data_IF_047869221095
#
_entry.id   IF_047869221095
#
_cell.length_a   1.000
_cell.length_b   1.000
_cell.length_c   1.000
_cell.angle_alpha   90.00
_cell.angle_beta   90.00
_cell.angle_gamma   90.00
#
_symmetry.space_group_name_H-M   'P 1'
#
loop_
_entity.id
_entity.type
_entity.pdbx_description
1 polymer ?
#
# COMPACT_ATOMS: atom_id res chain seq x y z
N UNK A 1 5.26 9.44 -26.24
CA UNK A 1 5.92 8.24 -25.81
C UNK A 1 7.72 9.15 -24.80
N UNK A 2 8.09 10.13 -25.81
CA UNK A 2 9.44 10.57 -25.32
C UNK A 2 9.64 11.41 -23.85
N UNK A 3 8.54 12.18 -23.54
CA UNK A 3 7.93 13.20 -21.91
C UNK A 3 7.91 11.92 -20.98
N UNK A 4 6.93 11.20 -21.27
CA UNK A 4 6.72 9.82 -20.58
C UNK A 4 7.82 8.95 -19.90
N UNK A 5 8.76 9.05 -20.60
CA UNK A 5 10.11 8.38 -20.70
C UNK A 5 10.98 8.85 -19.72
N UNK A 6 11.38 10.50 -20.07
CA UNK A 6 11.95 10.98 -19.49
C UNK A 6 11.53 11.26 -17.64
N UNK A 7 10.05 11.07 -17.56
CA UNK A 7 9.82 11.05 -16.36
C UNK A 7 10.04 10.15 -15.46
N UNK A 8 10.06 8.90 -15.63
CA UNK A 8 10.10 7.50 -15.27
C UNK A 8 11.34 7.48 -14.77
N UNK A 9 12.45 8.03 -15.81
CA UNK A 9 14.09 8.42 -15.43
C UNK A 9 14.57 8.99 -13.99
N UNK A 10 13.38 10.38 -13.97
CA UNK A 10 13.40 11.18 -12.94
C UNK A 10 12.50 10.44 -11.51
N UNK A 11 11.99 9.52 -11.59
CA UNK A 11 11.22 8.74 -10.48
C UNK A 11 12.51 7.63 -9.10
N UNK A 12 12.40 7.83 -8.59
CA UNK A 12 13.48 6.95 -7.51
C UNK A 12 12.93 5.75 -7.43
N UNK A 13 12.44 5.47 -8.62
CA UNK A 13 12.40 3.38 -8.09
C UNK A 13 13.42 2.53 -7.44
N UNK A 14 14.52 3.14 -7.80
CA UNK A 14 15.50 2.07 -6.96
C UNK A 14 15.74 2.74 -5.40
N UNK A 15 15.01 3.63 -4.96
CA UNK A 15 15.28 3.93 -3.57
C UNK A 15 13.77 2.92 -2.83
N UNK A 16 12.34 3.27 -4.03
CA UNK A 16 11.62 2.24 -3.51
C UNK A 16 11.86 0.93 -3.27
N UNK A 17 12.62 0.24 -4.06
CA UNK A 17 12.97 -0.95 -3.71
C UNK A 17 13.92 -1.22 -2.73
N UNK A 18 14.69 -0.14 -2.40
CA UNK A 18 15.49 -0.17 -1.35
C UNK A 18 14.75 0.09 -0.17
N UNK A 19 13.89 0.74 0.42
CA UNK A 19 13.16 0.78 1.59
C UNK A 19 12.35 -0.12 1.34
N UNK A 20 11.22 -0.66 0.65
CA UNK A 20 10.47 -1.75 0.58
C UNK A 20 11.74 -3.42 0.59
N UNK A 21 12.32 -3.55 0.75
CA UNK A 21 13.81 -4.20 0.78
C UNK A 21 14.38 -4.54 1.83
N UNK A 22 14.50 -3.10 2.82
CA UNK A 22 14.85 -3.24 4.88
C UNK A 22 14.33 -4.19 5.37
N UNK A 23 15.25 -4.26 5.99
CA UNK A 23 14.62 -4.93 7.47
C UNK A 23 13.47 -4.10 8.40
N UNK A 24 12.78 -4.96 8.45
CA UNK A 24 11.75 -4.63 9.10
C UNK A 24 11.11 -5.02 10.70
N UNK A 25 11.38 -5.16 11.63
CA UNK A 25 10.47 -4.93 12.99
C UNK A 25 9.40 -4.72 13.63
N UNK A 26 8.66 -5.30 14.20
CA UNK A 26 7.39 -4.75 14.69
C UNK A 26 7.21 -5.06 16.20
N UNK A 27 7.23 -4.10 17.13
CA UNK A 27 6.54 -4.43 18.41
C UNK A 27 4.97 -4.66 18.58
N UNK A 28 5.04 -5.65 19.55
CA UNK A 28 2.96 -5.60 19.77
C UNK A 28 3.06 -5.67 21.30
N UNK A 29 2.71 -4.45 21.98
CA UNK A 29 2.30 -4.38 23.22
C UNK A 29 0.95 -4.34 23.54
N UNK A 30 0.58 -5.05 24.69
CA UNK A 30 -0.58 -5.38 24.95
C UNK A 30 -0.61 -5.76 26.55
N UNK A 31 -1.71 -5.75 27.31
CA UNK A 31 -1.91 -5.66 28.48
C UNK A 31 -1.19 -7.27 29.40
N UNK A 32 -2.24 -8.45 28.51
CA UNK A 32 -1.42 -9.34 28.74
C UNK A 32 -0.21 -9.88 27.66
N UNK A 33 0.81 -10.63 28.05
CA UNK A 33 2.01 -11.26 27.03
C UNK A 33 1.09 -12.32 25.72
N UNK A 34 -0.32 -12.88 26.16
CA UNK A 34 -0.57 -13.74 24.87
C UNK A 34 -1.45 -13.40 24.51
N UNK A 35 -1.71 -12.18 24.73
CA UNK A 35 -2.54 -11.29 23.74
C UNK A 35 -1.98 -10.52 22.64
N UNK A 36 -0.66 -10.11 22.99
CA UNK A 36 0.41 -9.72 22.27
C UNK A 36 1.25 -10.61 21.51
N UNK A 37 1.22 -12.04 22.09
CA UNK A 37 1.70 -13.25 20.78
C UNK A 37 0.28 -13.76 20.12
N UNK A 38 -0.59 -13.43 20.66
CA UNK A 38 -1.67 -13.70 19.74
C UNK A 38 -1.85 -12.89 18.46
N UNK A 39 -1.81 -11.66 18.78
CA UNK A 39 -1.97 -10.68 17.42
C UNK A 39 -0.78 -10.76 16.68
N UNK A 40 0.61 -10.68 17.23
CA UNK A 40 2.06 -11.41 15.89
C UNK A 40 1.36 -12.48 15.33
N UNK A 41 1.08 -13.47 16.00
CA UNK A 41 0.75 -14.64 14.86
C UNK A 41 -0.35 -14.54 14.12
N UNK A 42 -1.05 -13.78 14.30
CA UNK A 42 -2.23 -13.19 13.30
C UNK A 42 -1.50 -12.43 12.41
N UNK A 43 -0.49 -11.53 11.86
CA UNK A 43 0.22 -10.66 11.32
C UNK A 43 1.05 -11.52 10.49
N UNK A 44 2.09 -12.75 11.62
CA UNK A 44 2.94 -13.51 10.87
C UNK A 44 3.30 -14.52 11.14
N UNK A 45 3.86 -15.55 9.86
CA UNK A 45 3.51 -17.12 10.27
C UNK A 45 4.54 -17.09 10.97
N UNK A 46 5.66 -17.00 11.21
CA UNK A 46 6.71 -17.17 12.53
C UNK A 46 7.21 -15.47 12.96
N UNK A 47 6.30 -15.72 14.25
CA UNK A 47 6.35 -14.06 14.82
C UNK A 47 7.43 -14.14 15.73
N UNK A 48 8.21 -14.89 16.10
CA UNK A 48 9.63 -14.94 16.85
C UNK A 48 10.44 -14.00 16.13
N UNK A 49 10.42 -13.96 15.17
CA UNK A 49 11.85 -13.26 14.42
C UNK A 49 10.92 -11.90 14.01
N UNK A 50 9.81 -11.30 13.65
CA UNK A 50 9.03 -10.32 13.34
C UNK A 50 8.56 -9.44 14.29
N UNK A 51 8.00 -9.84 15.55
CA UNK A 51 7.34 -9.47 16.49
C UNK A 51 7.25 -9.87 17.70
N UNK A 52 7.90 -8.79 18.75
CA UNK A 52 8.35 -8.56 20.21
C UNK A 52 6.70 -8.64 20.86
N UNK A 53 6.48 -9.13 21.66
CA UNK A 53 5.23 -9.46 22.49
C UNK A 53 5.33 -8.87 23.80
N UNK A 54 5.22 -7.88 24.38
CA UNK A 54 5.46 -7.63 25.92
C UNK A 54 4.00 -7.10 27.01
N UNK A 55 4.01 -7.86 27.64
CA UNK A 55 3.15 -7.21 29.11
C UNK A 55 2.83 -6.25 29.70
N UNK A 56 4.22 -5.65 29.53
CA UNK A 56 4.88 -3.78 30.35
C UNK A 56 6.32 -3.53 29.59
N UNK A 57 6.38 -2.58 29.29
CA UNK A 57 7.44 -2.40 28.89
C UNK A 57 9.02 -2.59 29.52
N UNK A 58 9.76 -3.39 29.21
CA UNK A 58 11.40 -3.35 29.80
C UNK A 58 12.31 -1.95 29.13
N UNK A 59 12.45 -1.23 29.96
CA UNK A 59 13.55 -0.39 30.03
C UNK A 59 14.41 0.35 28.57
N UNK A 60 14.17 1.70 28.46
CA UNK A 60 14.88 2.43 27.06
C UNK A 60 15.92 2.09 26.61
N UNK A 61 16.88 0.89 26.78
CA UNK A 61 17.92 0.47 26.21
C UNK A 61 17.57 -0.29 25.26
N UNK A 62 17.93 -0.26 23.93
CA UNK A 62 17.94 -1.40 23.49
C UNK A 62 17.15 -1.85 22.26
N UNK A 63 15.82 -0.94 22.12
CA UNK A 63 14.99 -1.06 21.28
C UNK A 63 15.12 -1.19 19.72
N UNK A 64 15.00 -2.55 19.51
CA UNK A 64 15.34 -2.82 17.84
C UNK A 64 13.89 -3.26 17.22
N UNK A 65 13.38 -2.26 16.86
CA UNK A 65 12.17 -1.65 16.76
C UNK A 65 11.35 -0.83 15.47
N UNK A 66 11.13 -1.11 14.40
CA UNK A 66 10.62 -0.10 13.27
C UNK A 66 9.31 0.56 13.28
N UNK A 67 8.42 -0.16 13.80
CA UNK A 67 7.12 0.22 14.41
C UNK A 67 6.40 -0.50 15.93
N UNK A 68 5.50 0.01 16.11
CA UNK A 68 4.93 -0.44 17.26
C UNK A 68 2.93 -0.66 17.27
N UNK A 69 2.66 -1.79 17.26
CA UNK A 69 0.94 -1.96 17.51
C UNK A 69 1.10 -1.85 19.19
N UNK A 70 0.06 -1.02 19.43
CA UNK A 70 -0.17 -1.34 21.24
C UNK A 70 -2.10 -1.68 20.74
N UNK A 71 -2.22 -2.83 21.35
CA UNK A 71 -3.33 -3.76 21.24
C UNK A 71 -4.43 -3.29 22.26
N UNK A 72 -5.35 -2.64 22.42
CA UNK A 72 -6.10 -2.51 23.80
C UNK A 72 -7.74 -3.46 23.75
N UNK A 73 -7.27 -4.34 24.43
CA UNK A 73 -8.57 -5.08 24.23
C UNK A 73 -10.16 -4.72 24.70
N UNK A 74 -9.87 -3.61 25.15
CA UNK A 74 -11.32 -2.79 25.87
C UNK A 74 -10.82 -1.29 26.31
N UNK A 75 -11.69 -0.60 26.30
CA UNK A 75 -11.19 0.80 26.39
C UNK A 75 -10.87 1.21 27.94
N UNK A 76 -11.14 0.58 28.74
CA UNK A 76 -10.47 1.04 29.83
C UNK A 76 -8.91 0.43 30.12
N UNK A 77 -8.65 -0.92 29.31
CA UNK A 77 -6.69 -0.61 29.37
C UNK A 77 -6.24 -0.12 29.01
N UNK A 78 -6.80 1.44 28.44
CA UNK A 78 -6.06 2.15 27.42
C UNK A 78 -4.69 3.09 28.52
N UNK A 79 -5.84 3.13 29.97
CA UNK A 79 -5.16 4.20 30.83
C UNK A 79 -4.13 3.73 31.09
N UNK A 80 -4.12 2.14 31.03
CA UNK A 80 -2.55 1.81 31.53
C UNK A 80 -2.01 1.65 30.19
N UNK A 81 -2.31 1.32 29.28
CA UNK A 81 -1.71 1.51 28.06
C UNK A 81 -0.96 2.60 27.67
N UNK A 82 -1.50 3.47 27.90
CA UNK A 82 -1.22 4.97 27.37
C UNK A 82 0.56 5.54 27.56
N UNK A 83 0.78 5.22 28.74
CA UNK A 83 1.96 5.76 28.95
C UNK A 83 3.29 5.05 28.15
N UNK A 84 3.08 3.48 27.87
CA UNK A 84 3.83 2.71 26.75
C UNK A 84 3.39 3.34 25.66
N UNK A 85 2.39 3.83 24.90
CA UNK A 85 2.13 4.35 23.85
C UNK A 85 2.88 5.68 23.11
N UNK A 86 2.64 6.29 24.41
CA UNK A 86 3.76 8.09 24.61
C UNK A 86 4.69 7.76 24.33
N UNK A 87 5.77 6.70 25.21
CA UNK A 87 6.75 6.68 24.83
C UNK A 87 7.69 5.52 23.65
N UNK A 88 7.01 4.97 23.27
CA UNK A 88 6.61 4.49 21.88
C UNK A 88 6.87 5.60 20.83
N UNK A 89 5.53 6.29 20.92
CA UNK A 89 6.00 7.25 19.99
C UNK A 89 7.39 8.59 20.04
N UNK A 90 8.03 8.56 21.11
CA UNK A 90 8.90 9.50 21.39
C UNK A 90 10.19 8.72 20.73
N UNK A 91 9.89 7.50 20.95
CA UNK A 91 11.40 6.89 20.52
C UNK A 91 10.86 6.68 18.74
N UNK A 92 10.16 6.17 18.08
CA UNK A 92 9.71 5.51 16.87
C UNK A 92 8.92 6.59 16.47
N UNK A 93 8.60 7.56 16.72
CA UNK A 93 8.10 8.76 16.02
C UNK A 93 6.29 8.59 15.81
N UNK A 94 5.48 9.50 16.21
CA UNK A 94 4.30 9.33 16.26
C UNK A 94 3.56 8.61 15.01
N UNK A 95 4.02 8.97 13.89
CA UNK A 95 2.93 7.96 12.70
C UNK A 95 3.80 6.32 13.01
N UNK A 96 4.49 6.12 13.75
CA UNK A 96 5.11 4.58 13.94
C UNK A 96 3.86 3.72 15.11
N UNK A 97 3.29 4.86 15.29
CA UNK A 97 2.47 3.70 16.67
C UNK A 97 1.29 3.93 15.59
N UNK A 98 0.65 2.46 16.21
CA UNK A 98 -0.69 2.39 15.75
C UNK A 98 -1.24 1.90 16.74
N UNK A 99 -2.45 2.55 17.66
CA UNK A 99 -3.16 1.69 18.67
C UNK A 99 -4.23 1.19 18.02
N UNK A 100 -4.31 -0.24 18.13
CA UNK A 100 -5.47 -1.14 17.79
C UNK A 100 -6.58 -1.50 19.07
N UNK A 101 -7.54 -0.83 18.39
CA UNK A 101 -9.12 -1.53 19.40
C UNK A 101 -9.57 -2.52 18.57
N UNK A 102 -9.45 -3.57 19.65
CA UNK A 102 -10.47 -4.94 19.22
C UNK A 102 -11.62 -4.77 19.74
N UNK A 103 -12.55 -5.28 19.33
CA UNK A 103 -14.11 -5.60 19.12
C UNK A 103 -15.11 -4.56 19.23
N UNK A 104 -16.15 -4.77 19.30
CA UNK A 104 -17.54 -3.50 18.53
C UNK A 104 -17.77 -2.40 20.06
N UNK A 105 -16.61 -2.65 20.29
CA UNK A 105 -16.61 -1.56 22.11
C UNK A 105 -16.98 -0.02 21.46
N UNK A 106 -17.72 1.08 22.45
CA UNK A 106 -16.81 2.65 22.03
C UNK A 106 -15.73 2.85 21.66
N UNK A 107 -15.75 3.50 20.77
CA UNK A 107 -13.64 4.63 20.70
C UNK A 107 -13.65 4.82 22.04
N UNK A 108 -12.11 4.82 21.77
CA UNK A 108 -11.30 5.40 23.42
C UNK A 108 -12.16 6.54 23.85
N UNK A 109 -11.97 6.32 25.51
CA UNK A 109 -12.83 7.75 26.22
C UNK A 109 -12.07 9.03 26.08
N UNK A 110 -10.73 9.15 25.36
CA UNK A 110 -10.10 9.98 24.86
C UNK A 110 -9.56 10.34 23.56
N UNK A 111 -10.04 10.43 22.46
CA UNK A 111 -9.76 10.14 21.25
C UNK A 111 -9.48 11.27 21.14
N UNK A 112 -7.67 11.32 20.21
CA UNK A 112 -7.10 12.38 19.24
C UNK A 112 -6.33 13.31 20.69
N UNK A 113 -5.48 12.76 21.20
CA UNK A 113 -4.23 12.95 21.77
C UNK A 113 -3.08 12.79 20.43
N UNK A 114 -3.49 12.57 19.25
CA UNK A 114 -2.68 12.99 18.27
C UNK A 114 -2.47 10.89 17.69
N UNK A 115 -2.74 10.24 18.32
CA UNK A 115 -2.34 8.47 18.32
C UNK A 115 -3.31 8.13 17.05
N UNK A 116 -2.36 7.21 16.52
CA UNK A 116 -3.22 6.55 14.96
C UNK A 116 -4.37 5.16 15.51
N UNK A 117 -5.34 5.73 15.77
CA UNK A 117 -6.54 4.80 16.59
C UNK A 117 -7.17 3.76 15.31
N UNK A 118 -6.92 2.42 15.36
CA UNK A 118 -7.50 1.76 14.60
C UNK A 118 -8.64 0.58 15.47
N UNK A 119 -9.32 0.13 14.78
CA UNK A 119 -10.29 -0.84 15.01
C UNK A 119 -10.75 -2.04 13.94
N UNK A 120 -10.72 -2.98 15.24
CA UNK A 120 -10.75 -4.59 14.44
C UNK A 120 -11.87 -4.97 14.72
N UNK A 121 -13.02 -5.66 14.22
CA UNK A 121 -14.37 -5.38 15.09
C UNK A 121 -14.22 -6.76 15.73
N UNK A 122 -13.19 -7.97 15.25
CA UNK A 122 -12.89 -9.10 16.03
C UNK A 122 -11.07 -9.28 16.14
N UNK A 123 -10.74 -10.33 16.93
CA UNK A 123 -9.32 -10.53 16.78
C UNK A 123 -9.43 -11.86 15.47
N UNK A 124 -9.37 -11.79 14.57
CA UNK A 124 -9.27 -12.03 13.58
C UNK A 124 -7.94 -11.63 12.30
N UNK A 125 -7.28 -12.43 11.57
CA UNK A 125 -6.35 -12.08 10.71
C UNK A 125 -7.04 -10.70 9.66
N UNK A 126 -7.96 -11.42 8.79
CA UNK A 126 -9.06 -10.47 8.36
C UNK A 126 -9.25 -9.10 8.90
N UNK A 127 -9.84 -9.13 10.39
CA UNK A 127 -10.50 -8.00 10.70
C UNK A 127 -9.69 -7.47 11.02
N UNK A 128 -8.26 -7.69 11.50
CA UNK A 128 -6.77 -6.92 12.31
C UNK A 128 -6.29 -6.04 10.57
N UNK A 129 -5.88 -6.77 9.94
CA UNK A 129 -5.19 -6.03 8.61
C UNK A 129 -5.91 -5.51 8.00
N UNK A 130 -7.38 -5.77 7.70
CA UNK A 130 -8.37 -4.95 7.21
C UNK A 130 -8.18 -3.22 8.17
N UNK A 131 -8.21 -3.18 9.34
CA UNK A 131 -7.78 -2.57 10.54
C UNK A 131 -6.58 -1.62 10.21
N UNK A 132 -5.66 -2.11 9.65
CA UNK A 132 -4.00 -1.78 10.21
C UNK A 132 -3.68 -1.09 8.99
N UNK A 133 -3.69 -2.09 7.74
CA UNK A 133 -3.77 -1.64 6.34
C UNK A 133 -3.98 0.01 6.17
N UNK A 134 -5.01 0.17 6.24
CA UNK A 134 -5.19 1.58 5.58
C UNK A 134 -4.42 2.64 6.37
N UNK A 135 -3.72 2.62 8.23
CA UNK A 135 -3.57 3.46 8.87
C UNK A 135 -1.52 3.37 8.11
N UNK A 136 -1.51 2.29 8.18
CA UNK A 136 0.10 1.84 7.50
C UNK A 136 0.48 2.95 6.18
N UNK A 137 -0.46 2.91 5.10
CA UNK A 137 -0.25 3.31 3.99
C UNK A 137 -0.43 4.37 3.92
N UNK A 138 -1.16 5.39 4.84
CA UNK A 138 -1.92 6.66 5.25
C UNK A 138 -0.09 7.62 5.33
N UNK A 139 0.46 6.86 6.68
CA UNK A 139 1.70 7.16 7.11
C UNK A 139 2.61 7.08 6.48
N UNK A 140 2.78 6.04 5.52
CA UNK A 140 4.79 5.97 4.80
C UNK A 140 3.75 4.43 3.78
N UNK A 141 3.70 4.72 3.06
CA UNK A 141 3.08 3.74 1.79
C UNK A 141 4.55 2.91 1.44
N UNK A 142 5.55 3.19 2.02
CA UNK A 142 6.85 2.58 1.49
C UNK A 142 7.29 1.61 2.55
N UNK A 143 7.24 2.50 3.72
CA UNK A 143 6.80 1.37 5.14
C UNK A 143 6.25 0.33 4.94
N UNK A 144 4.18 0.61 4.36
CA UNK A 144 3.97 -0.17 4.10
C UNK A 144 3.82 -1.25 3.05
N UNK A 145 4.68 -1.23 2.09
CA UNK A 145 5.06 -2.16 0.99
C UNK A 145 6.11 -3.32 1.90
N UNK A 146 7.50 -2.49 2.65
CA UNK A 146 8.05 -3.82 3.59
C UNK A 146 7.59 -4.24 4.55
N UNK A 147 6.54 -3.99 5.55
CA UNK A 147 5.96 -4.49 6.72
C UNK A 147 4.69 -5.86 5.45
N UNK A 148 3.85 -5.39 4.36
CA UNK A 148 3.48 -6.23 3.80
C UNK A 148 4.26 -7.13 3.31
N UNK A 149 5.49 -7.40 2.83
CA UNK A 149 6.67 -8.07 2.15
C UNK A 149 6.57 -9.25 3.48
N UNK A 150 6.85 -8.83 4.44
CA UNK A 150 7.27 -9.56 5.74
C UNK A 150 6.18 -10.34 6.65
N UNK A 151 4.84 -9.68 6.55
CA UNK A 151 3.55 -9.89 7.37
C UNK A 151 2.58 -10.32 6.30
N UNK A 152 3.02 -11.49 5.81
CA UNK A 152 1.69 -12.16 5.07
C UNK A 152 0.43 -11.99 4.95
N UNK A 153 0.31 -11.86 6.42
CA UNK A 153 -1.36 -11.35 6.17
C UNK A 153 -1.39 -10.21 6.04
N UNK A 154 -0.43 -9.08 6.14
CA UNK A 154 -1.14 -7.60 5.89
C UNK A 154 -0.65 -7.28 4.04
N UNK A 155 -0.18 -7.89 3.89
CA UNK A 155 0.08 -7.98 2.22
C UNK A 155 -1.34 -7.72 1.18
N UNK A 156 -2.15 -8.51 1.37
CA UNK A 156 -3.58 -8.56 0.79
C UNK A 156 -4.17 -6.63 1.42
N UNK A 157 -4.19 -6.85 2.35
CA UNK A 157 -5.14 -5.50 2.90
C UNK A 157 -3.98 -4.35 2.46
N UNK A 158 -2.86 -4.64 2.12
CA UNK A 158 -2.13 -3.25 2.19
C UNK A 158 -2.13 -2.78 0.60
N UNK A 159 -2.30 -4.11 -0.64
CA UNK A 159 -2.22 -3.87 -1.68
C UNK A 159 -3.67 -3.38 -1.65
N UNK A 160 -5.02 -3.39 -1.23
CA UNK A 160 -5.82 -2.81 -1.48
C UNK A 160 -6.10 -1.16 -0.50
N UNK A 161 -5.57 -0.84 -0.16
CA UNK A 161 -5.77 0.34 1.19
C UNK A 161 -4.42 1.28 0.22
N UNK A 162 -3.33 0.62 -0.87
CA UNK A 162 -2.24 1.85 -1.94
C UNK A 162 -3.51 1.87 -3.05
N UNK A 163 -4.15 0.84 -3.67
CA UNK A 163 -5.28 1.23 -4.71
C UNK A 163 -5.87 2.08 -4.62
N UNK A 164 -6.68 1.94 -3.26
CA UNK A 164 -7.59 3.20 -3.33
C UNK A 164 -7.30 4.31 -2.71
N UNK A 165 -5.96 4.01 -1.94
CA UNK A 165 -5.02 5.72 -1.77
C UNK A 165 -4.69 6.24 -2.92
N UNK A 166 -4.34 5.75 -3.79
CA UNK A 166 -3.98 6.37 -5.59
C UNK A 166 -5.49 6.38 -6.03
N UNK A 167 -5.77 5.40 -6.35
CA UNK A 167 -7.50 6.10 -6.52
C UNK A 167 -8.23 7.22 -5.85
N UNK A 168 -8.15 7.76 -4.84
CA UNK A 168 -8.24 8.99 -4.05
C UNK A 168 -7.77 10.27 -4.91
N UNK A 169 -6.49 9.67 -4.42
CA UNK A 169 -5.17 10.82 -4.80
C UNK A 169 -5.93 11.56 -6.90
N UNK A 170 -6.02 10.45 -7.48
CA UNK A 170 -6.33 10.91 -9.15
C UNK A 170 -7.78 10.95 -8.72
N UNK A 171 -8.51 10.37 -8.32
CA UNK A 171 -9.95 11.40 -8.44
C UNK A 171 -9.86 12.81 -7.65
N UNK A 172 -9.53 13.21 -6.75
CA UNK A 172 -9.35 14.37 -6.05
C UNK A 172 -8.53 15.27 -7.15
N UNK A 173 -7.37 14.85 -8.24
CA UNK A 173 -6.33 15.42 -8.87
C UNK A 173 -7.66 15.83 -10.05
N UNK A 174 -8.38 14.96 -10.45
CA UNK A 174 -9.39 15.09 -11.50
C UNK A 174 -10.58 15.79 -10.96
N UNK A 175 -11.19 15.87 -9.70
CA UNK A 175 -12.11 17.29 -9.79
C UNK A 175 -11.20 18.53 -9.62
N UNK A 176 -10.30 18.58 -8.66
CA UNK A 176 -9.76 19.58 -8.59
C UNK A 176 -9.25 21.17 -10.47
N UNK A 177 -9.15 19.51 -10.89
CA UNK A 177 -8.25 20.03 -12.37
C UNK A 177 -9.69 20.89 -13.09
N UNK A 178 -10.99 20.46 -12.77
CA UNK A 178 -11.89 21.32 -13.72
C UNK A 178 -12.78 22.91 -12.76
N UNK A 179 -11.75 23.12 -11.68
CA UNK A 179 -11.83 24.41 -10.57
C UNK A 179 -11.83 25.87 -11.60
N UNK A 180 -12.31 26.39 -12.45
CA UNK A 180 -12.58 27.74 -12.86
C UNK A 180 -11.58 29.14 -12.04
N UNK A 181 -10.84 28.55 -10.96
CA UNK A 181 -9.73 29.22 -10.52
C UNK A 181 -8.47 28.94 -9.79
N UNK A 182 -8.59 27.18 -10.00
CA UNK A 182 -6.74 26.73 -9.76
C UNK A 182 -6.10 26.79 -11.13
N UNK A 183 -6.32 27.58 -12.23
CA UNK A 183 -5.78 28.00 -13.54
C UNK A 183 -4.55 28.63 -13.39
N UNK A 184 -4.55 29.39 -12.29
CA UNK A 184 -3.18 30.85 -11.82
C UNK A 184 -2.27 29.82 -11.11
N UNK A 185 -3.10 28.80 -9.83
CA UNK A 185 -1.44 28.02 -9.46
C UNK A 185 -1.19 26.75 -9.85
N UNK A 186 -2.13 25.60 -10.33
CA UNK A 186 -2.01 24.47 -10.98
C UNK A 186 -1.27 25.19 -12.32
N UNK A 187 -1.86 26.18 -13.00
CA UNK A 187 -1.71 26.98 -14.49
C UNK A 187 -0.16 26.32 -15.01
N UNK A 188 0.91 26.86 -14.38
CA UNK A 188 1.85 25.62 -15.03
C UNK A 188 2.18 23.94 -15.30
N UNK A 189 1.02 23.70 -14.51
CA UNK A 189 1.12 22.11 -14.78
C UNK A 189 0.03 22.21 -15.52
N UNK A 190 -0.65 22.19 -15.89
CA UNK A 190 -1.94 22.22 -16.41
C UNK A 190 -1.80 22.70 -17.85
N UNK A 191 -0.61 23.58 -18.55
CA UNK A 191 0.14 23.97 -19.52
C UNK A 191 0.78 22.87 -20.26
N UNK A 192 0.69 22.48 -21.25
CA UNK A 192 1.18 21.55 -22.05
C UNK A 192 1.74 19.39 -21.54
N UNK A 193 0.95 19.19 -20.62
CA UNK A 193 0.60 17.42 -20.38
C UNK A 193 1.11 17.07 -18.78
N UNK A 194 1.44 18.17 -17.80
CA UNK A 194 1.69 18.25 -16.59
C UNK A 194 0.22 17.24 -15.64
N UNK A 195 -0.46 17.33 -16.02
CA UNK A 195 -1.61 16.34 -15.40
C UNK A 195 -1.51 15.12 -15.68
N UNK A 196 -0.92 14.66 -16.99
CA UNK A 196 -0.87 13.37 -17.25
C UNK A 196 0.41 12.97 -17.25
N UNK A 197 1.51 13.71 -16.39
CA UNK A 197 2.46 13.56 -15.49
C UNK A 197 2.36 13.30 -14.14
N UNK A 198 1.35 13.80 -13.56
CA UNK A 198 0.63 13.27 -11.98
C UNK A 198 0.25 11.96 -12.30
N UNK A 199 -0.80 11.72 -13.00
CA UNK A 199 -1.55 10.93 -12.74
C UNK A 199 -0.79 9.14 -13.00
N UNK A 200 0.21 9.35 -14.00
CA UNK A 200 0.71 8.50 -14.39
C UNK A 200 2.02 8.18 -13.19
N UNK A 201 2.02 8.90 -12.57
CA UNK A 201 3.26 9.27 -11.83
C UNK A 201 2.38 8.17 -10.31
N UNK A 202 1.60 8.63 -10.17
CA UNK A 202 0.83 7.47 -8.84
C UNK A 202 0.52 6.18 -9.48
N UNK A 203 0.14 6.11 -10.54
CA UNK A 203 0.16 4.78 -11.45
C UNK A 203 1.04 4.36 -11.42
N UNK A 204 2.41 4.60 -12.07
CA UNK A 204 3.22 4.14 -11.70
C UNK A 204 4.06 3.48 -10.55
N UNK A 205 3.51 4.30 -9.23
CA UNK A 205 4.23 4.04 -7.96
C UNK A 205 3.73 3.21 -7.24
N UNK A 206 2.08 2.99 -7.59
CA UNK A 206 1.22 2.20 -6.88
C UNK A 206 1.87 0.62 -7.84
N UNK A 207 2.30 0.64 -8.54
CA UNK A 207 2.58 -0.54 -9.55
C UNK A 207 3.75 -1.12 -9.21
N UNK A 208 5.08 -0.29 -9.00
CA UNK A 208 5.71 -0.37 -8.71
C UNK A 208 5.60 -1.14 -6.75
N UNK A 209 5.06 -0.09 -6.25
CA UNK A 209 4.60 -0.66 -4.71
C UNK A 209 4.03 -2.70 -4.45
N UNK A 210 3.33 -2.15 -5.63
CA UNK A 210 2.47 -3.76 -5.93
C UNK A 210 3.68 -5.10 -6.03
N UNK A 211 4.24 -4.27 -7.24
CA UNK A 211 4.93 -5.66 -7.66
C UNK A 211 6.04 -5.95 -6.37
N UNK A 212 6.75 -4.65 -5.51
CA UNK A 212 7.21 -4.84 -4.21
C UNK A 212 6.95 -5.95 -3.13
N UNK A 213 5.51 -5.46 -3.01
CA UNK A 213 4.65 -6.16 -1.91
C UNK A 213 4.63 -7.59 -2.37
N UNK A 214 4.35 -8.12 -3.22
CA UNK A 214 4.31 -9.27 -3.75
C UNK A 214 5.91 -10.10 -4.06
N UNK A 215 6.75 -9.35 -3.52
CA UNK A 215 8.43 -10.21 -3.35
C UNK A 215 8.90 -10.21 -4.98
N UNK A 216 8.43 -9.46 -6.21
CA UNK A 216 8.79 -9.45 -7.62
C UNK A 216 10.35 -8.51 -7.52
N UNK A 217 11.23 -9.47 -7.61
CA UNK A 217 12.61 -9.39 -7.49
C UNK A 217 12.77 -8.30 -9.14
N UNK A 218 13.35 -7.58 -9.15
CA UNK A 218 13.73 -6.18 -10.07
C UNK A 218 15.15 -5.60 -10.10
N UNK A 219 16.02 -5.77 -11.10
CA UNK A 219 17.41 -4.76 -10.58
C UNK A 219 17.06 -3.45 -11.34
N UNK A 220 16.25 -3.65 -12.03
CA UNK A 220 15.74 -2.17 -13.07
C UNK A 220 14.59 -2.26 -12.37
N UNK A 221 13.65 -0.85 -12.91
CA UNK A 221 12.02 -1.17 -12.76
C UNK A 221 11.87 -1.17 -14.01
N UNK A 222 12.61 -1.39 -15.15
CA UNK A 222 12.27 -1.57 -16.51
C UNK A 222 11.51 -2.50 -16.87
N UNK A 223 11.92 -4.04 -16.74
CA UNK A 223 11.11 -5.54 -16.60
C UNK A 223 9.69 -5.26 -15.77
N UNK A 224 9.48 -4.58 -15.03
CA UNK A 224 7.83 -4.10 -14.15
C UNK A 224 7.33 -3.98 -14.85
N UNK A 225 7.60 -1.98 -15.55
CA UNK A 225 6.90 -1.33 -15.94
C UNK A 225 7.05 -2.02 -17.46
N UNK A 226 7.50 -2.94 -18.25
CA UNK A 226 7.25 -3.38 -19.66
C UNK A 226 5.89 -4.35 -19.43
N UNK A 227 5.98 -5.22 -18.57
CA UNK A 227 4.94 -6.03 -18.09
C UNK A 227 3.27 -5.22 -17.82
N UNK A 228 3.62 -3.79 -17.31
CA UNK A 228 2.52 -3.17 -17.43
C UNK A 228 1.86 -2.75 -19.01
N UNK A 229 2.88 -2.94 -19.94
CA UNK A 229 2.40 -2.47 -21.15
C UNK A 229 0.67 -2.96 -22.16
N UNK A 230 0.38 -3.86 -21.69
CA UNK A 230 -0.80 -4.29 -22.19
C UNK A 230 -2.21 -3.86 -21.14
N UNK A 231 -1.53 -3.36 -19.90
CA UNK A 231 -2.42 -3.14 -18.35
C UNK A 231 -2.73 -1.77 -19.20
N UNK A 232 -1.77 -1.18 -19.13
CA UNK A 232 -1.81 0.31 -19.64
C UNK A 232 -2.52 0.49 -21.11
N UNK A 233 -2.53 -0.52 -22.46
CA UNK A 233 -2.88 -0.59 -23.60
C UNK A 233 -4.35 -0.62 -23.29
N UNK A 234 -5.28 -1.29 -21.92
CA UNK A 234 -6.53 -0.88 -21.42
C UNK A 234 -7.00 0.69 -20.85
N UNK A 235 -5.98 1.48 -20.53
CA UNK A 235 -6.11 2.73 -20.20
C UNK A 235 -6.80 3.69 -21.47
N UNK A 236 -6.14 3.29 -22.64
CA UNK A 236 -6.71 3.80 -23.75
C UNK A 236 -7.85 3.52 -24.04
N UNK A 237 -8.52 2.78 -23.37
CA UNK A 237 -10.13 2.07 -23.98
C UNK A 237 -10.55 2.98 -22.89
N UNK A 238 -10.40 2.98 -21.17
CA UNK A 238 -10.62 3.65 -20.73
C UNK A 238 -11.50 5.48 -20.49
N UNK A 239 -10.04 5.80 -21.68
CA UNK A 239 -9.96 7.07 -21.68
C UNK A 239 -10.89 7.22 -22.98
N UNK A 240 -11.13 6.69 -23.92
CA UNK A 240 -12.05 6.92 -24.68
C UNK A 240 -13.56 6.61 -24.12
N UNK A 241 -14.16 5.79 -23.04
CA UNK A 241 -15.45 6.02 -22.52
C UNK A 241 -15.27 7.14 -21.77
N UNK A 242 -14.09 7.77 -21.25
CA UNK A 242 -14.38 8.76 -20.76
C UNK A 242 -14.50 10.19 -21.31
N UNK A 243 -14.13 9.91 -22.62
CA UNK A 243 -14.49 11.47 -23.45
C UNK A 243 -16.07 11.60 -24.14
N UNK A 244 -16.60 9.88 -24.25
CA UNK A 244 -18.00 9.81 -24.55
C UNK A 244 -18.73 10.20 -23.21
N UNK A 245 -18.64 9.40 -21.72
CA UNK A 245 -19.21 10.35 -21.10
C UNK A 245 -19.18 11.85 -20.82
N UNK A 246 -17.90 12.18 -20.97
CA UNK A 246 -17.79 13.65 -20.71
C UNK A 246 -18.67 14.51 -21.86
N UNK A 247 -18.26 13.91 -23.02
CA UNK A 247 -19.29 14.51 -24.30
C UNK A 247 -20.97 14.58 -23.88
N UNK A 248 -21.39 14.30 -23.14
CA UNK A 248 -22.64 14.10 -22.94
C UNK A 248 -23.15 14.90 -21.75
N UNK A 249 -22.53 15.40 -20.52
CA UNK A 249 -22.62 16.38 -19.62
C UNK A 249 -22.26 17.76 -19.81
N UNK A 250 -23.27 18.59 -19.30
CA UNK A 250 -22.88 20.00 -19.55
C UNK A 250 -21.35 20.34 -18.96
N UNK A 251 -20.81 21.03 -19.13
CA UNK A 251 -19.29 21.64 -19.15
C UNK A 251 -19.30 21.95 -17.45
N UNK A 252 -19.95 22.52 -16.71
CA UNK A 252 -19.81 22.73 -15.40
C UNK A 252 -20.62 21.59 -14.53
N UNK A 253 -20.64 20.74 -14.75
CA UNK A 253 -21.57 19.16 -13.92
C UNK A 253 -20.20 18.26 -14.64
N UNK A 254 -19.57 18.43 -15.36
CA UNK A 254 -18.69 17.34 -16.40
C UNK A 254 -17.48 16.61 -14.79
N UNK A 255 -17.60 17.88 -13.83
CA UNK A 255 -16.49 17.00 -12.39
C UNK A 255 -16.54 16.11 -12.09
N UNK A 256 -18.19 15.57 -11.96
CA UNK A 256 -18.31 14.29 -11.14
C UNK A 256 -18.31 13.10 -12.16
N UNK A 257 -18.71 13.49 -13.75
CA UNK A 257 -18.37 11.76 -14.10
C UNK A 257 -16.61 11.68 -14.13
N UNK A 258 -16.18 12.80 -14.20
CA UNK A 258 -14.10 12.60 -14.65
C UNK A 258 -13.48 12.00 -13.04
N UNK A 259 -14.18 12.42 -12.25
CA UNK A 259 -13.83 12.00 -11.08
C UNK A 259 -14.10 10.35 -11.02
N UNK A 260 -15.17 10.21 -10.69
CA UNK A 260 -15.82 8.75 -10.77
C UNK A 260 -14.90 7.88 -11.60
N UNK A 261 -14.85 8.59 -12.56
CA UNK A 261 -14.13 7.93 -14.03
C UNK A 261 -12.53 7.47 -13.72
N UNK A 262 -11.90 8.64 -13.18
CA UNK A 262 -10.49 8.65 -12.85
C UNK A 262 -10.03 7.58 -11.47
N UNK A 263 -11.11 7.55 -10.96
CA UNK A 263 -10.81 6.99 -9.20
C UNK A 263 -11.54 5.27 -10.00
N UNK A 264 -12.44 4.93 -10.17
CA UNK A 264 -12.66 3.68 -11.06
C UNK A 264 -12.05 3.32 -11.87
N UNK A 265 -10.90 3.64 -12.67
CA UNK A 265 -9.94 3.24 -13.85
C UNK A 265 -9.16 2.75 -12.71
N UNK A 266 -8.30 3.45 -11.88
CA UNK A 266 -7.30 3.40 -11.03
C UNK A 266 -7.51 2.20 -10.13
N UNK A 267 -8.88 2.09 -9.69
CA UNK A 267 -9.27 1.11 -9.03
C UNK A 267 -8.81 -0.85 -9.53
N UNK A 268 -9.71 -0.39 -10.67
CA UNK A 268 -9.83 -1.65 -11.58
C UNK A 268 -8.66 -1.90 -12.30
N UNK A 269 -7.42 -1.00 -12.07
CA UNK A 269 -6.37 -0.91 -13.18
C UNK A 269 -5.23 -1.79 -11.53
N UNK A 270 -5.70 -1.24 -10.62
CA UNK A 270 -4.86 -1.61 -9.18
C UNK A 270 -5.42 -3.23 -8.82
N UNK A 271 -6.11 -3.29 -9.40
CA UNK A 271 -6.81 -4.92 -8.43
C UNK A 271 -6.76 -5.91 -9.77
N UNK A 272 -6.31 -5.80 -11.26
CA UNK A 272 -5.61 -6.54 -12.10
C UNK A 272 -4.26 -6.78 -11.98
N UNK A 273 -3.39 -5.40 -11.46
CA UNK A 273 -1.99 -5.97 -11.27
C UNK A 273 -1.63 -6.41 -9.63
N UNK A 274 -2.54 -6.17 -8.93
CA UNK A 274 -2.72 -7.27 -6.95
C UNK A 274 -2.79 -8.10 -7.79
N UNK A 275 -3.86 -8.96 -8.50
CA UNK A 275 -4.09 -10.08 -9.28
C UNK A 275 -3.38 -11.09 -10.00
N UNK A 276 -2.19 -10.30 -10.92
CA UNK A 276 -1.14 -10.18 -11.90
C UNK A 276 -0.27 -10.85 -10.88
N UNK A 277 0.32 -9.84 -10.04
CA UNK A 277 1.26 -10.14 -9.07
C UNK A 277 1.23 -11.20 -7.95
N UNK A 278 -0.19 -11.18 -7.35
CA UNK A 278 0.00 -12.22 -6.45
C UNK A 278 0.18 -13.27 -7.18
N UNK A 279 -0.32 -13.88 -8.63
CA UNK A 279 -0.26 -15.20 -9.11
C UNK A 279 1.25 -15.68 -9.84
N UNK A 280 1.73 -14.14 -9.82
CA UNK A 280 3.33 -13.86 -10.65
C UNK A 280 4.30 -15.17 -9.98
N UNK A 281 4.52 -15.62 -8.97
CA UNK A 281 5.36 -16.87 -8.68
C UNK A 281 4.73 -17.91 -9.28
N UNK A 282 3.52 -18.03 -9.16
CA UNK A 282 3.27 -19.72 -9.80
C UNK A 282 3.35 -19.38 -11.63
N UNK A 283 3.06 -18.32 -11.97
CA UNK A 283 3.37 -18.07 -13.27
C UNK A 283 4.62 -18.47 -13.52
N UNK A 284 5.85 -17.92 -13.29
CA UNK A 284 7.41 -17.48 -13.80
C UNK A 284 7.58 -19.10 -12.94
N UNK A 285 7.65 -20.23 -12.38
CA UNK A 285 7.76 -21.38 -11.96
C UNK A 285 6.86 -22.26 -13.26
N UNK A 286 5.98 -22.22 -13.89
CA UNK A 286 5.50 -22.80 -14.87
C UNK A 286 6.15 -22.39 -16.67
N UNK A 287 6.12 -21.50 -16.33
CA UNK A 287 7.25 -20.94 -17.50
C UNK A 287 8.74 -21.55 -17.78
N UNK A 288 9.08 -21.40 -16.35
CA UNK A 288 10.55 -22.28 -16.36
C UNK A 288 10.33 -23.42 -16.78
N UNK A 289 9.49 -24.13 -16.15
CA UNK A 289 9.26 -25.42 -16.36
C UNK A 289 9.06 -26.32 -17.71
N UNK A 290 8.05 -25.37 -18.52
CA UNK A 290 7.95 -25.07 -20.29
C UNK A 290 9.07 -25.10 -20.85
N UNK A 291 9.90 -23.92 -20.54
CA UNK A 291 10.85 -23.99 -21.30
C UNK A 291 12.03 -24.76 -21.07
N UNK A 292 12.03 -24.97 -19.92
CA UNK A 292 13.12 -26.25 -19.78
C UNK A 292 12.60 -27.72 -20.59
N UNK A 293 11.51 -28.11 -20.33
CA UNK A 293 10.76 -28.99 -21.13
C UNK A 293 11.54 -29.00 -23.17
N UNK A 294 11.23 -27.77 -23.22
CA UNK A 294 11.09 -27.68 -24.69
C UNK A 294 12.62 -27.17 -25.16
N UNK A 295 13.31 -27.25 -24.49
CA UNK A 295 15.55 -27.46 -24.36
C UNK A 295 15.52 -29.07 -24.64
N UNK A 296 14.98 -29.39 -23.78
CA UNK A 296 15.10 -30.72 -23.21
C UNK A 296 15.10 -31.97 -24.60
N UNK A 297 12.98 -31.49 -24.77
CA UNK A 297 13.04 -32.21 -26.36
C UNK A 297 13.86 -31.67 -27.49
N UNK A 298 14.51 -30.62 -27.14
CA UNK A 298 15.40 -29.64 -28.77
C UNK A 298 16.67 -30.85 -28.53
N UNK A 299 17.29 -31.17 -27.60
CA UNK A 299 18.15 -31.81 -27.32
C UNK A 299 18.41 -33.39 -27.74
N UNK A 300 17.20 -33.74 -27.68
CA UNK A 300 16.46 -35.43 -27.52
C UNK A 300 16.45 -35.36 -29.22
N UNK A 301 16.30 -34.53 -29.74
CA UNK A 301 15.49 -34.40 -31.44
C UNK A 301 16.64 -34.20 -32.44
N UNK A 302 17.90 -33.97 -31.89
CA UNK A 302 19.33 -33.93 -32.29
C UNK A 302 20.42 -34.56 -31.99
N UNK A 303 20.37 -35.65 -31.33
CA UNK A 303 21.01 -36.54 -30.91
C UNK A 303 20.87 -38.10 -31.16
#
# INVERSE_FOLDING_TARGET
MLDAWRLIRELDLNGLRTRAEQPFKLLVAAPQRQLAELVAALLASRPADLAEAFEFWPAEDGLNADAAFVVVPEPAAWFDLQPTATVLRRILGAERVVVLLVGPQAGLPLADNGFQVVRAEELAREAVGAAVAPALVRVDPDLAVAVGRRLEALRDPIARALIYQAAWANGEFAFLSNAPGVIPVIGPLIGGGADLLVLTKNQVFLWVRLALLYGRPFESPWPVLAELVPVVGGAFVWRSIAREVVGLVPPVVSAVPKTAIAYSATVFLGVAAEEYYRRHPEIRQRLSALVRGLVDRRRTAHG
#
